data_IF_327553164625
#
_entry.id   IF_327553164625
#
_cell.length_a   1.000
_cell.length_b   1.000
_cell.length_c   1.000
_cell.angle_alpha   90.00
_cell.angle_beta   90.00
_cell.angle_gamma   90.00
#
_symmetry.space_group_name_H-M   'P 1'
#
loop_
_entity.id
_entity.type
_entity.pdbx_description
1 polymer ?
#
# COMPACT_ATOMS: atom_id res chain seq x y z
N UNK A 1 19.10 -5.63 -8.98
CA UNK A 1 17.85 -5.41 -9.27
C UNK A 1 16.72 -5.87 -8.19
N UNK A 2 16.08 -5.17 -7.37
CA UNK A 2 15.11 -6.24 -6.42
C UNK A 2 14.80 -6.84 -7.15
N UNK A 3 14.31 -8.06 -6.92
CA UNK A 3 13.27 -9.60 -7.07
C UNK A 3 12.17 -8.94 -6.91
N UNK A 4 11.00 -8.64 -8.34
CA UNK A 4 9.55 -8.06 -7.60
C UNK A 4 8.47 -9.58 -7.88
N UNK A 5 8.66 -10.62 -7.34
CA UNK A 5 8.03 -11.91 -7.21
C UNK A 5 7.11 -12.03 -6.71
N UNK A 6 5.76 -12.25 -6.64
CA UNK A 6 4.82 -12.81 -5.73
C UNK A 6 5.25 -14.30 -5.29
N UNK A 7 6.76 -14.55 -5.41
CA UNK A 7 6.62 -16.57 -4.52
C UNK A 7 6.59 -16.36 -2.63
N UNK A 8 6.78 -17.47 -2.80
CA UNK A 8 6.51 -18.17 -0.93
C UNK A 8 7.61 -17.23 -0.14
N UNK A 9 8.62 -16.65 -0.95
CA UNK A 9 9.64 -16.07 0.18
C UNK A 9 9.71 -14.61 0.06
N UNK A 10 9.04 -14.15 -0.59
CA UNK A 10 8.17 -13.10 -0.96
C UNK A 10 6.93 -13.10 0.13
N UNK A 11 5.98 -13.51 0.07
CA UNK A 11 4.78 -13.74 0.84
C UNK A 11 5.28 -13.90 2.51
N UNK A 12 6.10 -15.13 2.85
CA UNK A 12 6.39 -14.69 4.13
C UNK A 12 7.13 -13.69 4.43
N UNK A 13 7.64 -12.93 3.92
CA UNK A 13 8.52 -11.47 4.45
C UNK A 13 6.86 -10.49 4.41
N UNK A 14 5.83 -10.65 4.11
CA UNK A 14 4.55 -9.61 4.54
C UNK A 14 3.72 -9.64 5.47
N UNK A 15 3.65 -11.38 5.66
CA UNK A 15 2.68 -11.86 6.30
C UNK A 15 2.81 -11.31 7.88
N UNK A 16 1.78 -11.29 8.45
CA UNK A 16 2.23 -11.28 10.12
C UNK A 16 1.34 -11.74 10.82
N UNK A 17 1.63 -11.90 12.28
CA UNK A 17 0.98 -12.85 12.84
C UNK A 17 -0.57 -12.52 13.07
N UNK A 18 -0.76 -11.30 13.11
CA UNK A 18 -2.34 -11.27 12.96
C UNK A 18 -3.05 -11.51 11.42
N UNK A 19 -2.12 -11.62 10.44
CA UNK A 19 -2.57 -12.32 9.37
C UNK A 19 -3.27 -13.70 9.81
N UNK A 20 -2.30 -14.33 10.19
CA UNK A 20 -2.52 -15.49 10.10
C UNK A 20 -4.15 -16.00 11.15
N UNK A 21 -4.02 -15.18 12.15
CA UNK A 21 -5.27 -15.15 12.89
C UNK A 21 -6.72 -14.52 12.68
N UNK A 22 -6.02 -13.60 11.63
CA UNK A 22 -7.31 -12.80 11.16
C UNK A 22 -8.36 -13.54 9.84
N UNK A 23 -7.00 -14.75 9.19
CA UNK A 23 -7.49 -15.33 8.20
C UNK A 23 -7.68 -16.54 8.30
N UNK A 24 -7.51 -17.72 9.41
CA UNK A 24 -7.19 -18.72 10.01
C UNK A 24 -6.69 -19.74 9.23
N UNK A 25 -5.24 -18.79 8.81
CA UNK A 25 -4.66 -19.75 8.07
C UNK A 25 -3.99 -21.14 8.03
N UNK A 26 -3.30 -21.58 9.70
CA UNK A 26 -2.95 -22.21 9.87
C UNK A 26 -2.91 -22.69 11.35
N UNK A 27 -3.49 -23.66 12.28
CA UNK A 27 -3.36 -23.58 13.62
C UNK A 27 -2.21 -23.87 14.06
N UNK A 28 -1.16 -25.27 13.24
CA UNK A 28 -0.19 -25.43 13.65
C UNK A 28 1.19 -24.65 12.76
N UNK A 29 2.70 -24.42 13.60
CA UNK A 29 3.61 -24.11 13.01
C UNK A 29 4.09 -24.83 11.67
N UNK A 30 4.13 -26.57 11.81
CA UNK A 30 4.11 -27.11 10.75
C UNK A 30 3.43 -27.14 9.53
N UNK A 31 1.91 -26.53 9.32
CA UNK A 31 1.37 -26.12 8.40
C UNK A 31 1.57 -24.75 7.73
N UNK A 32 2.23 -24.25 8.13
CA UNK A 32 2.40 -22.78 7.01
C UNK A 32 3.42 -22.81 6.06
N UNK A 33 4.51 -23.75 5.65
CA UNK A 33 5.05 -23.64 4.89
C UNK A 33 3.72 -24.13 3.36
N UNK A 34 3.10 -25.03 3.32
CA UNK A 34 2.08 -25.74 2.57
C UNK A 34 0.94 -24.53 2.33
N UNK A 35 0.60 -23.94 3.52
CA UNK A 35 -0.34 -22.72 3.61
C UNK A 35 0.64 -21.82 2.59
N UNK A 36 1.41 -21.30 2.99
CA UNK A 36 1.97 -20.13 1.98
C UNK A 36 2.09 -20.55 0.31
N UNK A 37 2.44 -21.98 0.44
CA UNK A 37 2.25 -22.49 -1.10
C UNK A 37 1.14 -22.42 -1.74
N UNK A 38 -0.02 -22.84 -1.39
CA UNK A 38 -1.74 -22.69 -1.52
C UNK A 38 -1.63 -21.09 -1.64
N UNK A 39 -1.00 -20.27 -0.81
CA UNK A 39 -1.63 -18.50 -1.36
C UNK A 39 -0.60 -18.34 -2.63
N UNK A 40 0.42 -18.43 -2.79
CA UNK A 40 1.31 -18.50 -3.90
C UNK A 40 0.19 -19.18 -5.09
N UNK A 41 -0.20 -20.46 -5.29
CA UNK A 41 -0.77 -20.66 -6.34
C UNK A 41 -2.28 -19.86 -6.49
N UNK A 42 -2.97 -19.55 -5.33
CA UNK A 42 -4.26 -18.77 -5.53
C UNK A 42 -3.89 -17.27 -6.19
N UNK A 43 -2.65 -16.44 -5.62
CA UNK A 43 -2.16 -15.02 -6.43
C UNK A 43 -2.16 -15.38 -7.78
N UNK A 44 -0.90 -16.41 -8.27
CA UNK A 44 -0.94 -16.73 -9.40
C UNK A 44 -2.24 -16.80 -10.48
N UNK A 45 -2.95 -17.66 -9.58
CA UNK A 45 -4.46 -18.19 -10.44
C UNK A 45 -5.17 -17.01 -10.78
N UNK A 46 -5.05 -16.02 -10.34
CA UNK A 46 -6.16 -14.90 -10.14
C UNK A 46 -5.34 -13.05 -11.68
N UNK A 47 -3.75 -14.33 -11.53
CA UNK A 47 -3.25 -13.32 -12.65
C UNK A 47 -3.63 -11.89 -12.11
N UNK A 48 -3.29 -11.37 -10.95
CA UNK A 48 -2.90 -10.34 -10.91
C UNK A 48 -4.07 -9.36 -10.15
N UNK A 49 -5.15 -9.89 -10.63
CA UNK A 49 -6.54 -8.96 -10.67
C UNK A 49 -7.29 -9.51 -9.27
N UNK A 50 -7.38 -8.22 -8.53
CA UNK A 50 -8.39 -7.70 -7.59
C UNK A 50 -9.64 -8.33 -7.38
N UNK A 51 -9.84 -9.20 -6.11
CA UNK A 51 -11.33 -8.74 -6.08
C UNK A 51 -11.84 -7.53 -5.36
N UNK A 52 -13.76 -7.99 -5.37
CA UNK A 52 -14.51 -6.43 -4.92
C UNK A 52 -13.61 -6.50 -3.48
N UNK A 53 -13.60 -4.93 -3.22
CA UNK A 53 -12.67 -4.22 -1.98
C UNK A 53 -13.87 -4.48 -0.93
N UNK A 54 -13.54 -4.45 -0.04
CA UNK A 54 -14.70 -4.69 0.95
C UNK A 54 -14.96 -3.10 1.60
N UNK A 55 -16.10 -2.50 0.98
CA UNK A 55 -16.36 -0.87 2.63
C UNK A 55 -17.08 -1.35 3.48
N UNK A 56 -15.96 -0.42 4.44
CA UNK A 56 -16.27 -0.08 5.69
C UNK A 56 -16.39 1.70 5.84
N UNK A 57 -17.27 2.00 7.03
CA UNK A 57 -16.96 3.14 7.08
C UNK A 57 -16.22 3.06 8.71
N UNK A 58 -15.01 4.25 8.43
CA UNK A 58 -14.34 4.61 9.63
C UNK A 58 -14.92 6.31 9.44
N UNK A 59 -14.68 6.74 10.97
CA UNK A 59 -14.86 7.95 11.30
C UNK A 59 -16.14 8.50 10.64
N UNK A 60 -16.78 8.38 10.11
CA UNK A 60 -17.79 8.99 8.88
C UNK A 60 -17.43 9.25 7.29
N UNK A 61 -16.41 8.64 6.97
CA UNK A 61 -15.87 8.30 5.81
C UNK A 61 -15.43 6.89 5.20
N UNK A 62 -15.74 6.26 4.05
CA UNK A 62 -15.75 5.23 3.05
C UNK A 62 -14.47 4.69 3.26
N UNK A 63 -13.66 3.65 3.83
CA UNK A 63 -12.64 3.40 3.74
C UNK A 63 -12.95 1.71 2.91
N UNK A 64 -11.52 1.26 2.32
CA UNK A 64 -11.49 0.08 1.13
C UNK A 64 -10.60 -0.71 1.62
N UNK A 65 -11.01 -2.09 2.22
CA UNK A 65 -9.95 -3.42 2.64
C UNK A 65 -10.32 -4.47 1.80
N UNK A 66 -8.45 -4.72 1.52
CA UNK A 66 -8.65 -6.24 1.13
C UNK A 66 -9.99 -7.48 1.34
N UNK A 67 -10.78 -7.74 0.57
CA UNK A 67 -11.81 -9.09 1.25
C UNK A 67 -11.28 -10.03 1.43
N UNK A 68 -10.30 -10.92 0.89
CA UNK A 68 -9.46 -11.75 1.19
C UNK A 68 -7.92 -11.68 1.12
N UNK A 69 -7.34 -12.52 1.80
CA UNK A 69 -5.78 -12.57 1.80
C UNK A 69 -5.29 -12.68 0.68
N UNK A 70 -5.59 -13.07 -0.49
CA UNK A 70 -4.36 -12.91 -1.48
C UNK A 70 -4.34 -11.55 -2.02
N UNK A 71 -5.34 -10.79 -1.78
CA UNK A 71 -5.14 -9.19 -2.08
C UNK A 71 -4.62 -8.47 -1.39
N UNK A 72 -4.75 -8.87 -0.15
CA UNK A 72 -3.99 -7.85 0.97
C UNK A 72 -2.47 -8.16 0.98
N UNK A 73 -2.17 -9.55 1.00
CA UNK A 73 -1.02 -10.14 0.83
C UNK A 73 -0.13 -9.02 -0.90
N UNK A 74 -1.31 -9.69 -1.62
CA UNK A 74 -0.60 -9.02 -2.97
C UNK A 74 -0.47 -7.42 -2.79
N UNK A 75 -1.26 -6.70 -2.36
CA UNK A 75 -1.38 -5.11 -2.81
C UNK A 75 -0.33 -4.78 -1.11
N UNK A 76 -0.11 -5.13 -0.28
CA UNK A 76 1.39 -5.20 0.73
C UNK A 76 2.55 -5.55 -0.06
N UNK A 77 2.77 -6.84 -1.20
CA UNK A 77 3.56 -6.94 -1.69
C UNK A 77 4.13 -5.63 -2.89
N UNK A 78 3.01 -5.23 -3.40
CA UNK A 78 3.21 -4.34 -4.46
C UNK A 78 3.49 -2.96 -3.62
N UNK A 79 3.39 -2.61 -2.68
CA UNK A 79 3.74 -1.25 -1.73
C UNK A 79 4.89 -1.12 -1.13
N UNK A 80 5.42 -2.31 -0.78
CA UNK A 80 6.87 -2.80 -0.51
C UNK A 80 7.93 -2.74 -1.91
N UNK A 81 7.26 -3.13 -3.04
CA UNK A 81 8.39 -3.02 -4.19
C UNK A 81 8.30 -1.84 -4.95
N UNK A 82 7.02 -0.67 -4.59
CA UNK A 82 7.06 0.62 -4.52
C UNK A 82 7.65 1.41 -3.84
N UNK A 83 7.69 1.26 -2.69
CA UNK A 83 8.78 1.82 -1.53
C UNK A 83 10.02 1.82 -1.99
N UNK A 84 10.55 0.09 -1.73
CA UNK A 84 11.62 -0.06 -2.03
C UNK A 84 12.83 0.58 -3.50
N UNK A 85 11.51 0.57 -4.63
CA UNK A 85 12.74 0.92 -5.67
C UNK A 85 12.28 2.59 -5.79
N UNK A 86 11.40 3.45 -5.36
CA UNK A 86 11.52 4.51 -5.70
C UNK A 86 11.69 4.98 -4.53
N UNK A 87 12.48 4.75 -3.35
CA UNK A 87 13.31 5.19 -2.09
C UNK A 87 12.24 5.71 -1.33
N UNK A 88 10.69 5.92 -1.64
CA UNK A 88 10.00 6.48 -1.12
C UNK A 88 9.89 6.39 0.64
N UNK A 89 9.86 7.13 1.35
CA UNK A 89 10.29 7.01 3.24
C UNK A 89 9.73 8.61 3.29
N UNK A 90 8.75 8.04 4.06
CA UNK A 90 8.07 8.96 5.19
C UNK A 90 8.87 10.06 5.73
N UNK A 91 9.11 11.34 5.60
CA UNK A 91 9.51 12.25 6.45
C UNK A 91 9.42 11.81 8.04
N UNK A 92 10.35 12.32 8.14
CA UNK A 92 10.47 11.90 10.15
C UNK A 92 9.77 13.34 10.52
N UNK A 93 8.73 13.13 11.31
CA UNK A 93 7.61 14.57 11.98
C UNK A 93 8.51 15.29 12.58
N UNK A 94 9.15 14.24 13.55
CA UNK A 94 9.82 14.94 14.55
C UNK A 94 10.96 15.89 14.11
N UNK A 95 11.64 15.20 13.07
CA UNK A 95 12.86 15.74 12.51
C UNK A 95 12.56 17.08 11.70
N UNK A 96 11.26 16.83 11.57
CA UNK A 96 10.84 18.27 10.52
C UNK A 96 10.49 19.40 11.81
N UNK A 97 9.68 19.17 12.89
CA UNK A 97 9.87 19.76 13.71
C UNK A 97 11.54 20.49 14.50
N UNK A 98 11.83 19.83 14.63
CA UNK A 98 12.64 20.44 14.87
C UNK A 98 13.90 21.35 14.28
N UNK A 99 13.48 21.14 12.83
CA UNK A 99 14.38 21.65 11.65
C UNK A 99 13.83 23.42 12.10
N UNK A 100 12.59 22.92 12.07
CA UNK A 100 11.19 24.27 12.31
C UNK A 100 11.56 25.26 12.76
N UNK A 101 11.78 24.38 14.37
CA UNK A 101 12.11 25.42 15.73
C UNK A 101 13.47 25.75 15.93
N UNK A 102 14.29 25.47 14.88
CA UNK A 102 16.08 26.06 15.27
C UNK A 102 15.78 27.39 14.06
N UNK A 103 15.09 27.18 12.74
CA UNK A 103 14.85 28.22 11.43
C UNK A 103 14.21 29.71 12.70
N UNK A 104 13.19 28.96 13.25
CA UNK A 104 12.29 30.21 13.74
C UNK A 104 12.85 30.68 15.70
N UNK A 105 14.33 29.99 15.72
CA UNK A 105 15.11 30.71 16.48
C UNK A 105 16.58 31.93 16.50
N UNK A 106 16.41 32.05 15.27
CA UNK A 106 17.19 32.83 14.31
C UNK A 106 16.74 34.15 14.40
N UNK A 107 17.22 35.27 14.65
CA UNK A 107 16.96 36.73 14.71
C UNK A 107 16.74 37.30 13.62
N UNK A 108 15.85 36.44 12.46
CA UNK A 108 15.24 37.28 11.58
C UNK A 108 13.77 37.40 11.81
N UNK A 109 13.39 38.24 11.02
CA UNK A 109 11.46 38.21 10.54
C UNK A 109 10.99 37.42 10.32
N UNK A 110 10.24 36.65 10.99
CA UNK A 110 9.31 35.26 9.99
C UNK A 110 8.08 35.19 10.45
N UNK A 111 7.69 35.30 9.23
CA UNK A 111 6.14 34.65 8.83
C UNK A 111 5.44 33.42 8.72
N UNK A 112 4.71 32.63 9.61
CA UNK A 112 4.60 30.95 9.24
C UNK A 112 2.96 31.05 9.22
N UNK A 113 3.01 30.53 7.84
CA UNK A 113 1.98 29.85 7.42
C UNK A 113 1.40 28.77 7.98
N UNK A 114 0.54 28.18 7.84
CA UNK A 114 0.13 27.06 8.24
C UNK A 114 -0.50 26.49 6.77
N UNK A 115 -0.61 25.42 6.20
CA UNK A 115 -1.60 25.10 5.09
C UNK A 115 -1.89 23.40 5.27
N UNK A 116 -2.61 23.05 5.22
CA UNK A 116 -3.87 22.22 5.59
C UNK A 116 -4.33 21.35 3.99
N UNK A 117 -3.96 20.38 3.59
CA UNK A 117 -4.40 19.67 2.55
C UNK A 117 -5.42 19.00 2.43
N UNK A 118 -6.92 19.71 1.94
CA UNK A 118 -8.06 19.05 2.40
C UNK A 118 -8.59 17.80 1.72
N UNK A 119 -8.54 16.81 1.92
CA UNK A 119 -8.70 15.37 1.42
C UNK A 119 -7.69 15.19 0.54
N UNK A 120 -6.73 15.20 0.88
CA UNK A 120 -5.42 14.86 0.33
C UNK A 120 -5.55 13.54 -0.76
N UNK A 121 -5.55 12.26 -0.18
CA UNK A 121 -5.44 11.09 -1.26
C UNK A 121 -6.44 11.22 -1.69
N UNK A 122 -7.69 12.10 -1.63
CA UNK A 122 -9.14 11.78 -2.88
C UNK A 122 -8.40 12.88 -3.69
N UNK A 123 -7.00 14.07 -3.57
CA UNK A 123 -6.83 14.92 -4.21
C UNK A 123 -5.60 14.43 -5.13
N UNK A 124 -5.46 13.30 -5.55
CA UNK A 124 -4.11 12.64 -6.09
C UNK A 124 -4.65 12.16 -7.15
N UNK A 125 -4.06 12.50 -8.48
CA UNK A 125 -4.53 11.75 -9.46
C UNK A 125 -3.64 10.73 -9.35
N UNK A 126 -4.40 9.80 -9.34
CA UNK A 126 -3.93 8.11 -9.44
C UNK A 126 -3.78 7.66 -10.39
N UNK A 127 -4.42 7.98 -11.63
CA UNK A 127 -4.10 7.76 -13.14
C UNK A 127 -3.15 8.52 -13.81
N UNK A 128 -2.56 9.73 -13.61
CA UNK A 128 -1.21 9.94 -13.71
C UNK A 128 0.23 9.73 -12.99
N UNK A 129 0.10 9.23 -11.99
CA UNK A 129 0.68 8.22 -11.09
C UNK A 129 0.89 6.88 -11.68
N UNK A 130 0.28 6.35 -12.07
CA UNK A 130 0.35 4.86 -12.84
C UNK A 130 0.86 5.19 -14.10
N UNK A 131 0.49 5.55 -14.63
CA UNK A 131 1.22 6.65 -16.63
C UNK A 131 2.86 6.72 -15.75
N UNK A 132 2.77 7.25 -14.94
CA UNK A 132 4.53 7.37 -14.73
C UNK A 132 5.31 6.79 -14.13
N UNK A 133 4.67 5.46 -13.30
CA UNK A 133 5.28 4.45 -12.90
C UNK A 133 5.26 3.01 -14.34
N UNK A 134 4.47 3.29 -15.04
CA UNK A 134 5.01 2.73 -16.15
C UNK A 134 5.71 3.18 -17.14
N UNK A 135 6.17 4.80 -17.40
CA UNK A 135 6.98 5.35 -17.98
C UNK A 135 8.50 5.17 -17.92
N UNK A 136 8.28 5.18 -16.47
CA UNK A 136 9.65 4.27 -15.86
C UNK A 136 9.96 2.88 -16.02
N UNK A 137 9.52 2.28 -16.73
CA UNK A 137 9.58 0.65 -16.85
C UNK A 137 10.78 -0.03 -15.70
N UNK A 138 10.91 0.71 -14.41
CA UNK A 138 11.51 -0.56 -13.55
C UNK A 138 10.63 -1.07 -12.66
N UNK A 139 9.08 -1.06 -12.65
CA UNK A 139 8.25 -1.91 -11.86
C UNK A 139 7.87 -3.12 -12.85
N UNK A 140 8.11 -4.15 -12.35
CA UNK A 140 7.65 -5.29 -13.03
C UNK A 140 6.35 -5.24 -13.82
N UNK A 141 5.84 -5.91 -14.66
CA UNK A 141 4.94 -5.41 -15.82
C UNK A 141 3.71 -6.06 -14.74
N UNK A 142 3.69 -7.63 -14.23
CA UNK A 142 2.84 -7.89 -12.51
C UNK A 142 2.13 -6.85 -12.27
N UNK A 143 3.45 -5.99 -11.59
CA UNK A 143 3.02 -5.13 -10.36
C UNK A 143 2.16 -3.69 -11.00
N UNK A 144 2.68 -4.00 -12.54
CA UNK A 144 1.32 -2.57 -13.03
C UNK A 144 0.17 -2.95 -13.61
N UNK A 145 0.29 -4.31 -13.95
CA UNK A 145 -1.10 -4.88 -14.23
C UNK A 145 -2.02 -5.08 -12.33
N UNK A 146 -1.27 -5.45 -11.98
CA UNK A 146 -2.49 -5.17 -10.48
C UNK A 146 -2.67 -3.86 -10.16
N UNK A 147 -1.83 -2.45 -10.05
CA UNK A 147 -2.11 -1.28 -9.92
C UNK A 147 -3.48 -0.78 -11.02
N UNK A 148 -3.44 -1.24 -12.10
CA UNK A 148 -3.88 -1.03 -13.15
C UNK A 148 -5.67 -1.59 -13.16
N UNK A 149 -5.89 -2.97 -12.08
CA UNK A 149 -6.99 -3.52 -11.27
C UNK A 149 -7.41 -3.15 -10.71
N UNK A 150 -6.49 -2.39 -9.52
CA UNK A 150 -6.83 -1.29 -8.35
C UNK A 150 -7.77 -0.55 -8.93
N UNK A 151 -6.80 0.35 -9.86
CA UNK A 151 -7.66 1.43 -10.43
C UNK A 151 -8.47 1.70 -11.14
N UNK A 152 -9.15 0.23 -11.71
CA UNK A 152 -10.07 -0.12 -12.17
C UNK A 152 -11.31 0.10 -11.24
N UNK A 153 -10.91 -0.99 -10.32
CA UNK A 153 -11.96 -0.81 -9.26
C UNK A 153 -12.74 0.07 -7.99
N UNK A 154 -11.72 0.85 -7.88
CA UNK A 154 -11.80 2.22 -7.35
C UNK A 154 -12.65 3.33 -8.33
N UNK A 155 -12.60 3.45 -9.45
CA UNK A 155 -13.40 4.16 -10.46
C UNK A 155 -14.61 3.50 -10.98
N UNK A 156 -15.07 2.19 -10.35
CA UNK A 156 -16.13 1.86 -11.11
C UNK A 156 -17.14 1.93 -9.50
N UNK A 157 -16.53 1.80 -8.56
CA UNK A 157 -17.35 2.33 -7.17
C UNK A 157 -17.61 3.44 -7.27
N UNK A 158 -17.06 4.33 -7.61
CA UNK A 158 -16.88 5.93 -7.66
C UNK A 158 -15.85 6.72 -7.13
N UNK A 159 -14.90 6.14 -6.70
CA UNK A 159 -14.04 6.53 -5.67
C UNK A 159 -12.94 7.96 -6.49
N UNK A 160 -12.56 8.00 -5.19
CA UNK A 160 -11.49 9.34 -4.99
C UNK A 160 -10.67 7.88 -3.77
N UNK A 161 -9.73 7.97 -4.13
CA UNK A 161 -9.23 6.65 -3.01
C UNK A 161 -9.17 7.22 -1.75
N UNK A 162 -9.37 6.57 -1.08
CA UNK A 162 -9.13 6.53 0.26
C UNK A 162 -8.78 5.16 0.58
N UNK A 163 -7.20 4.86 0.15
CA UNK A 163 -6.67 3.42 0.64
C UNK A 163 -6.24 3.38 1.83
N UNK A 164 -6.72 3.00 2.73
CA UNK A 164 -6.48 2.10 3.76
C UNK A 164 -5.88 1.01 3.58
N UNK A 165 -5.40 0.85 2.44
CA UNK A 165 -4.38 -0.72 2.41
C UNK A 165 -3.06 -0.65 2.65
N UNK A 166 -2.62 0.31 3.55
CA UNK A 166 -1.46 0.70 4.32
C UNK A 166 -1.86 0.66 6.06
N UNK A 167 -1.34 -0.08 6.26
CA UNK A 167 -1.24 -0.66 8.16
C UNK A 167 -0.97 0.82 8.36
N UNK A 168 -2.11 1.77 8.91
CA UNK A 168 -1.88 2.50 9.66
C UNK A 168 -1.13 3.02 11.00
N UNK A 169 0.19 2.40 11.34
CA UNK A 169 0.57 2.85 12.60
C UNK A 169 1.28 4.67 12.01
N UNK A 170 0.25 5.32 11.86
CA UNK A 170 0.66 6.88 12.18
C UNK A 170 1.13 6.97 13.82
#
# INVERSE_FOLDING_TARGET
MLKQTFDNTAIAKVLTPEDVWRWDLWSKPEEKEGAIEALENSIQAKNFNISALKLEKRRGKATYQANNIEDAITIRLLDRYIRRIYKVRQSDRNRVIRQVKTVLRDSGDYTVMRLDIKQCYESIDFEASIKKLENDMILAPSCIRLLNSISSHCKNEGLKLDVQVFPSHC
#
